data_IF_589111713980
#
_entry.id   IF_589111713980
#
_cell.length_a   1.000
_cell.length_b   1.000
_cell.length_c   1.000
_cell.angle_alpha   90.00
_cell.angle_beta   90.00
_cell.angle_gamma   90.00
#
_symmetry.space_group_name_H-M   'P 1'
#
loop_
_entity.id
_entity.type
_entity.pdbx_description
1 polymer ?
#
# COMPACT_ATOMS: atom_id res chain seq x y z
N UNK A 1 1.12 -1.09 -3.85
CA UNK A 1 0.99 -0.33 -3.03
C UNK A 1 2.60 -0.32 -2.53
N UNK A 2 3.08 1.13 -1.77
CA UNK A 2 4.05 1.46 -1.40
C UNK A 2 4.43 1.48 -0.08
N UNK A 3 4.89 0.79 0.26
CA UNK A 3 6.00 0.87 2.17
C UNK A 3 7.09 1.41 2.39
N UNK A 4 6.82 2.15 3.82
CA UNK A 4 8.29 3.07 4.15
C UNK A 4 7.90 2.81 5.10
N UNK A 5 9.14 3.74 6.48
CA UNK A 5 9.37 4.05 7.53
C UNK A 5 9.31 5.44 7.83
N UNK A 6 8.35 5.78 8.74
CA UNK A 6 8.55 7.26 9.02
C UNK A 6 10.27 7.84 9.74
N UNK A 7 10.04 9.21 8.94
CA UNK A 7 11.53 9.41 9.28
C UNK A 7 11.56 10.13 10.44
N UNK A 8 12.62 10.51 11.23
CA UNK A 8 11.91 11.93 12.44
C UNK A 8 11.90 13.03 11.90
N UNK A 9 10.54 13.46 12.88
CA UNK A 9 10.20 14.97 12.40
C UNK A 9 9.40 15.12 11.48
N UNK A 10 8.70 13.70 10.35
CA UNK A 10 7.68 14.00 9.75
C UNK A 10 6.27 13.42 10.26
N UNK A 11 5.29 14.16 9.66
CA UNK A 11 4.11 13.27 10.25
C UNK A 11 3.84 12.13 9.44
N UNK A 12 3.06 11.26 9.70
CA UNK A 12 2.65 9.94 8.87
C UNK A 12 2.76 10.59 7.63
N UNK A 13 1.15 11.56 7.02
CA UNK A 13 1.25 11.77 6.28
C UNK A 13 2.17 12.29 5.16
N UNK A 14 3.02 12.75 5.87
CA UNK A 14 4.12 13.36 5.11
C UNK A 14 4.95 12.21 4.86
N UNK A 15 5.26 11.47 5.49
CA UNK A 15 5.85 10.38 5.44
C UNK A 15 5.57 9.75 3.91
N UNK A 16 4.30 9.14 3.89
CA UNK A 16 3.36 8.75 2.12
C UNK A 16 3.76 9.28 1.09
N UNK A 17 3.73 10.47 1.57
CA UNK A 17 3.71 11.84 0.53
C UNK A 17 5.12 11.62 -0.30
N UNK A 18 6.15 11.81 0.75
CA UNK A 18 7.41 11.43 0.59
C UNK A 18 8.02 10.15 0.09
N UNK A 19 7.11 9.01 0.24
CA UNK A 19 7.43 7.73 -0.03
C UNK A 19 7.05 7.50 -1.57
N UNK A 20 5.73 7.87 -1.40
CA UNK A 20 5.33 8.02 -3.22
C UNK A 20 5.67 8.53 -3.95
N UNK A 21 6.51 9.83 -3.29
CA UNK A 21 7.03 11.00 -4.57
C UNK A 21 8.59 9.76 -4.88
N UNK A 22 9.49 9.73 -3.99
CA UNK A 22 10.49 9.20 -4.18
C UNK A 22 10.17 7.80 -4.72
N UNK A 23 9.34 6.80 -4.47
CA UNK A 23 9.51 5.70 -5.35
C UNK A 23 8.99 5.30 -6.83
N UNK A 24 8.12 6.50 -6.70
CA UNK A 24 7.16 6.56 -8.21
C UNK A 24 7.19 8.06 -9.18
N UNK A 25 7.70 9.32 -8.51
CA UNK A 25 8.45 10.39 -9.02
C UNK A 25 6.59 11.00 -9.03
N UNK A 26 5.66 10.69 -8.73
CA UNK A 26 4.14 11.23 -8.99
C UNK A 26 4.49 12.33 -8.06
N UNK A 27 3.65 13.25 -8.19
CA UNK A 27 2.93 14.30 -7.04
C UNK A 27 2.00 14.39 -5.91
N UNK A 28 1.91 13.96 -5.06
CA UNK A 28 0.83 13.90 -3.94
C UNK A 28 0.06 15.17 -3.66
N UNK A 29 -1.72 14.83 -4.15
CA UNK A 29 -2.14 16.01 -4.07
C UNK A 29 -3.13 15.74 -2.95
N UNK A 30 -3.30 14.49 -1.92
CA UNK A 30 -4.55 13.96 -1.01
C UNK A 30 -3.82 12.74 -0.30
N UNK A 31 -3.56 13.07 0.89
CA UNK A 31 -3.60 11.96 1.82
C UNK A 31 -4.74 11.51 2.61
N UNK A 32 -5.23 10.07 3.06
CA UNK A 32 -6.11 9.93 3.46
C UNK A 32 -5.92 8.57 4.19
N UNK A 33 -6.11 8.42 5.47
CA UNK A 33 -6.03 7.57 6.24
C UNK A 33 -7.16 6.77 6.03
N UNK A 34 -6.94 5.31 6.19
CA UNK A 34 -7.81 4.16 5.38
C UNK A 34 -7.60 3.59 7.25
N UNK A 35 -6.92 2.97 7.61
CA UNK A 35 -6.82 2.47 8.94
C UNK A 35 -5.43 2.32 9.79
N UNK A 36 -5.36 1.60 10.80
CA UNK A 36 -4.30 0.88 11.54
C UNK A 36 -4.40 -0.67 11.50
N UNK A 37 -3.82 -1.14 11.03
CA UNK A 37 -3.69 -2.56 10.98
C UNK A 37 -2.34 -3.62 12.06
N UNK A 38 -2.84 -4.67 12.57
CA UNK A 38 -1.64 -5.18 13.28
C UNK A 38 -0.74 -6.11 11.79
N UNK A 39 0.17 -5.85 12.14
CA UNK A 39 1.21 -6.93 11.73
C UNK A 39 2.00 -7.84 12.86
N UNK A 40 1.18 -8.73 13.11
CA UNK A 40 1.90 -9.61 14.81
C UNK A 40 3.19 -10.26 14.79
N UNK A 41 3.36 -10.73 13.13
CA UNK A 41 4.60 -11.87 12.87
C UNK A 41 5.65 -10.85 12.44
N UNK A 42 5.62 -9.98 12.15
CA UNK A 42 6.65 -8.39 11.92
C UNK A 42 6.83 -7.85 13.02
N UNK A 43 5.91 -8.01 13.99
CA UNK A 43 6.24 -7.14 15.35
C UNK A 43 5.81 -5.58 15.01
N UNK A 44 5.34 -5.28 14.29
CA UNK A 44 5.12 -4.03 13.62
C UNK A 44 3.26 -3.31 13.60
N UNK A 45 3.12 -2.08 13.57
CA UNK A 45 1.88 -1.49 13.37
C UNK A 45 2.04 -1.05 11.92
N UNK A 46 1.15 -1.62 11.37
CA UNK A 46 0.97 -0.36 9.79
C UNK A 46 -0.13 0.55 9.91
N UNK A 47 0.26 2.10 9.44
CA UNK A 47 -0.69 2.92 9.18
C UNK A 47 -0.87 3.17 7.61
N UNK A 48 -2.04 2.38 7.37
CA UNK A 48 -2.63 2.66 5.87
C UNK A 48 -3.53 3.81 5.99
N UNK A 49 -2.75 4.43 4.06
CA UNK A 49 -3.18 5.45 3.81
C UNK A 49 -3.50 5.83 2.14
N UNK A 50 -4.89 6.28 1.77
CA UNK A 50 -4.53 6.36 0.65
C UNK A 50 -4.30 7.61 0.10
N UNK A 51 -3.30 7.51 -0.94
CA UNK A 51 -2.28 8.68 -1.69
C UNK A 51 -3.52 8.58 -2.70
N UNK A 52 -3.81 10.17 -2.83
CA UNK A 52 -4.76 10.31 -4.50
C UNK A 52 -3.07 11.19 -5.23
N UNK A 53 -2.74 10.84 -6.36
CA UNK A 53 -1.04 11.13 -7.03
C UNK A 53 -1.36 11.05 -8.54
N UNK A 54 -0.82 12.23 -9.05
CA UNK A 54 -0.79 12.64 -10.70
C UNK A 54 0.74 12.47 -11.15
N UNK A 55 1.05 12.74 -12.39
CA UNK A 55 2.44 12.89 -13.19
C UNK A 55 2.22 11.21 -14.18
N UNK A 56 3.64 11.48 -13.91
CA UNK A 56 3.55 9.92 -14.67
C UNK A 56 4.97 9.70 -13.61
N UNK A 57 4.46 8.50 -13.50
CA UNK A 57 5.61 7.22 -13.14
C UNK A 57 6.93 6.90 -13.32
N UNK A 58 7.47 7.66 -13.04
CA UNK A 58 9.13 7.03 -13.07
C UNK A 58 10.03 6.04 -11.92
N UNK A 59 10.01 4.98 -12.34
CA UNK A 59 10.58 4.36 -11.22
C UNK A 59 11.53 4.76 -10.15
N UNK A 60 12.32 4.39 -8.99
CA UNK A 60 13.35 4.62 -8.48
C UNK A 60 13.53 2.80 -8.57
N UNK A 61 15.16 3.42 -8.90
CA UNK A 61 16.24 2.08 -9.20
C UNK A 61 16.12 1.09 -8.01
N UNK A 62 14.97 0.94 -7.21
CA UNK A 62 14.53 0.03 -6.09
C UNK A 62 13.38 -0.61 -6.54
N UNK A 63 12.86 0.08 -7.45
CA UNK A 63 11.62 -0.94 -7.80
C UNK A 63 11.84 -1.35 -9.40
N UNK A 64 11.28 -2.85 -9.31
CA UNK A 64 11.66 -3.19 -10.95
C UNK A 64 10.72 -3.14 -11.76
N UNK A 65 8.81 -2.80 -11.46
CA UNK A 65 8.05 -2.96 -12.02
C UNK A 65 6.83 -2.10 -11.49
N UNK A 66 6.03 -2.07 -12.31
CA UNK A 66 4.63 -1.45 -11.68
C UNK A 66 3.52 -1.68 -12.78
N UNK A 67 2.49 -1.90 -12.33
CA UNK A 67 1.27 -2.50 -13.28
C UNK A 67 0.06 -1.18 -12.24
N UNK A 68 -1.00 -1.14 -13.06
CA UNK A 68 -2.37 -0.31 -13.07
C UNK A 68 -3.05 -1.28 -12.63
N UNK A 69 -4.07 -1.03 -11.91
CA UNK A 69 -5.66 -1.82 -11.86
C UNK A 69 -6.12 -1.01 -11.82
N UNK A 70 -7.65 -1.27 -12.33
CA UNK A 70 -9.00 -0.74 -12.06
C UNK A 70 -9.18 -1.54 -10.38
N UNK A 71 -9.86 -0.17 -9.57
CA UNK A 71 -10.24 -1.05 -8.62
C UNK A 71 -10.97 -2.32 -8.68
N UNK A 72 -11.81 -2.70 -9.44
CA UNK A 72 -12.21 -4.04 -9.84
C UNK A 72 -12.03 -4.75 -9.83
N UNK A 73 -10.52 -5.00 -10.41
CA UNK A 73 -9.72 -6.03 -10.98
C UNK A 73 -8.14 -6.19 -9.70
N UNK A 74 -8.65 -5.40 -8.22
CA UNK A 74 -7.55 -5.49 -7.05
C UNK A 74 -8.29 -6.80 -6.75
N UNK A 75 -6.88 -7.82 -6.64
CA UNK A 75 -7.34 -8.55 -5.27
C UNK A 75 -6.54 -8.34 -4.16
N UNK A 76 -6.92 -8.81 -2.80
CA UNK A 76 -6.53 -8.74 -1.46
C UNK A 76 -5.97 -9.94 -0.71
N UNK A 77 -4.58 -9.75 0.01
CA UNK A 77 -4.56 -10.68 0.62
C UNK A 77 -5.08 -10.82 1.82
N UNK A 78 -4.59 -12.03 2.58
CA UNK A 78 -5.40 -12.11 4.60
C UNK A 78 -3.83 -11.85 4.97
N UNK A 79 -3.26 -10.87 5.09
CA UNK A 79 -2.05 -10.93 5.75
C UNK A 79 -1.75 -8.83 5.86
N UNK A 80 -1.67 -8.60 6.91
CA UNK A 80 -0.91 -6.92 6.81
C UNK A 80 -1.80 -6.00 5.96
N UNK A 81 -0.67 -5.64 4.76
CA UNK A 81 -1.32 -4.42 3.80
C UNK A 81 -2.79 -4.62 3.09
N UNK A 82 -2.91 -6.14 3.20
CA UNK A 82 -3.84 -6.63 2.06
C UNK A 82 -5.05 -6.26 3.05
N UNK A 83 -5.07 -6.26 4.06
CA UNK A 83 -6.57 -5.67 4.87
C UNK A 83 -7.03 -5.23 4.43
N UNK A 84 -5.79 -3.45 4.41
CA UNK A 84 -5.74 -2.06 4.51
C UNK A 84 -6.46 -2.21 2.96
N UNK A 85 -5.94 -2.66 1.26
CA UNK A 85 -6.47 -2.55 0.53
C UNK A 85 -8.12 -3.01 0.47
N UNK A 86 -8.13 -4.13 1.37
CA UNK A 86 -9.92 -4.76 0.98
C UNK A 86 -10.60 -3.36 1.72
N UNK A 87 -10.43 -3.02 2.94
CA UNK A 87 -10.96 -2.10 3.68
C UNK A 87 -11.02 -0.34 2.54
N UNK A 88 -9.97 -0.32 2.17
CA UNK A 88 -10.00 0.79 1.01
C UNK A 88 -11.12 0.98 -0.08
N UNK A 89 -11.31 -0.46 -0.89
CA UNK A 89 -12.21 -0.88 -1.53
C UNK A 89 -13.42 -0.99 -1.11
N UNK A 90 -13.89 -1.74 0.32
CA UNK A 90 -15.22 -1.58 0.66
C UNK A 90 -15.60 0.20 0.64
N UNK A 91 -14.52 1.23 1.28
CA UNK A 91 -15.26 2.44 1.60
C UNK A 91 -15.23 2.62 -0.06
N UNK A 92 -15.11 2.39 -1.33
CA UNK A 92 -15.46 2.73 -2.35
C UNK A 92 -16.60 1.92 -3.27
N UNK A 93 -17.71 1.13 -2.17
CA UNK A 93 -18.29 0.55 -2.47
C UNK A 93 -18.50 -1.08 -3.14
N UNK A 94 -17.11 -1.37 -3.05
CA UNK A 94 -16.62 -2.92 -3.68
C UNK A 94 -16.82 -3.83 -3.20
N UNK A 95 -17.09 -4.81 -3.59
CA UNK A 95 -16.31 -6.50 -2.69
C UNK A 95 -15.19 -6.92 -2.39
N UNK A 96 -14.28 -6.77 -2.00
CA UNK A 96 -12.72 -7.59 -1.83
C UNK A 96 -12.96 -9.03 -2.28
N UNK A 97 -12.39 -8.83 -3.36
CA UNK A 97 -11.56 -10.20 -3.80
C UNK A 97 -10.16 -10.94 -3.35
N UNK A 98 -9.95 -11.92 -3.09
CA UNK A 98 -9.17 -12.68 -2.05
C UNK A 98 -8.15 -13.56 -2.68
N UNK A 99 -7.26 -13.24 -3.08
CA UNK A 99 -6.26 -14.14 -2.96
C UNK A 99 -5.65 -15.49 -1.91
N UNK A 100 -6.47 -16.59 -2.03
CA UNK A 100 -6.30 -18.12 -1.40
C UNK A 100 -4.77 -18.31 -1.34
N UNK A 101 -4.21 -18.04 -0.34
CA UNK A 101 -2.77 -18.71 -0.62
C UNK A 101 -2.65 -20.24 0.03
N UNK A 102 -1.97 -20.58 -0.73
CA UNK A 102 -1.32 -22.27 -0.30
C UNK A 102 -0.40 -21.97 1.25
N UNK A 103 -0.35 -23.49 1.96
CA UNK A 103 0.23 -23.01 3.07
C UNK A 103 1.72 -23.17 3.07
N UNK A 104 1.99 -23.45 1.57
CA UNK A 104 3.63 -23.37 1.69
C UNK A 104 4.38 -22.22 1.17
N UNK A 105 3.12 -21.28 0.88
CA UNK A 105 3.73 -19.71 -0.48
C UNK A 105 4.48 -18.94 1.05
N UNK A 106 5.26 -17.99 0.55
CA UNK A 106 6.19 -17.08 1.39
C UNK A 106 5.14 -16.06 1.47
N UNK A 107 5.00 -15.33 2.55
CA UNK A 107 3.55 -14.84 2.66
C UNK A 107 4.17 -13.27 3.20
N UNK A 108 5.38 -12.51 2.69
CA UNK A 108 5.77 -11.22 3.11
C UNK A 108 6.08 -10.74 2.07
N UNK A 109 7.51 -11.45 1.77
CA UNK A 109 7.91 -10.20 0.28
C UNK A 109 6.50 -9.72 -0.73
N UNK A 110 6.40 -10.88 -1.07
CA UNK A 110 5.26 -10.44 -2.25
C UNK A 110 3.95 -9.51 -1.92
N UNK A 111 3.87 -9.19 -1.02
CA UNK A 111 2.83 -8.49 -0.75
C UNK A 111 3.42 -7.03 -0.54
N UNK A 112 4.66 -6.80 -0.54
CA UNK A 112 5.53 -5.23 -0.71
C UNK A 112 4.93 -4.67 -1.56
N UNK A 113 5.15 -5.42 -2.92
CA UNK A 113 5.25 -4.51 -4.23
C UNK A 113 4.15 -4.94 -5.34
#
# INVERSE_FOLDING_TARGET
>A
LITGFMEAGETPQEGVAREVSEETGLGVDAVSLIGVYDFQRMNQVIIAYHAQARGEIVLSPELAEYRLFRPEAVRCWRAGTGYALADWLRGRGLEPQWIERPATLPTDNTAQT
#
